data_IF_018896418332
#
_entry.id   IF_018896418332
#
_cell.length_a   1.000
_cell.length_b   1.000
_cell.length_c   1.000
_cell.angle_alpha   90.00
_cell.angle_beta   90.00
_cell.angle_gamma   90.00
#
_symmetry.space_group_name_H-M   'P 1'
#
loop_
_entity.id
_entity.type
_entity.pdbx_description
1 polymer ?
#
# COMPACT_ATOMS: atom_id res chain seq x y z
N UNK A 1 -22.04 -4.13 26.84
CA UNK A 1 -20.14 -4.72 26.19
C UNK A 1 -20.48 -5.03 24.52
N UNK A 2 -20.20 -4.10 23.98
CA UNK A 2 -20.59 -4.54 22.77
C UNK A 2 -19.43 -5.35 22.06
N UNK A 3 -19.32 -6.17 21.12
CA UNK A 3 -19.00 -6.42 19.94
C UNK A 3 -17.53 -6.28 19.77
N UNK A 4 -16.26 -7.01 20.51
CA UNK A 4 -15.28 -7.10 20.24
C UNK A 4 -14.68 -8.14 19.30
N UNK A 5 -15.18 -8.69 18.02
CA UNK A 5 -15.32 -10.21 17.95
C UNK A 5 -15.10 -9.76 16.86
N UNK A 6 -15.14 -8.89 15.67
CA UNK A 6 -14.35 -8.60 14.67
C UNK A 6 -13.79 -6.90 14.41
N UNK A 7 -12.63 -7.47 14.29
CA UNK A 7 -11.69 -6.24 14.08
C UNK A 7 -12.05 -5.50 12.92
N UNK A 8 -12.35 -3.94 13.13
CA UNK A 8 -12.47 -2.84 11.89
C UNK A 8 -11.26 -3.04 10.81
N UNK A 9 -12.22 -3.77 9.43
CA UNK A 9 -11.47 -3.86 8.37
C UNK A 9 -10.98 -3.19 7.26
N UNK A 10 -10.57 -1.62 8.05
CA UNK A 10 -10.58 -0.74 7.54
C UNK A 10 -9.67 0.33 8.29
N UNK A 11 -9.10 -0.84 9.52
CA UNK A 11 -8.18 0.30 10.91
C UNK A 11 -7.30 0.38 9.74
N UNK A 12 -6.05 1.72 9.93
CA UNK A 12 -5.60 1.87 9.91
C UNK A 12 -4.53 2.60 11.08
N UNK A 13 -3.66 2.34 11.99
CA UNK A 13 -2.81 3.22 12.81
C UNK A 13 -1.44 3.15 12.32
N UNK A 14 -0.84 4.16 12.89
CA UNK A 14 0.36 4.89 12.94
C UNK A 14 1.38 4.97 14.06
N UNK A 15 2.24 4.67 14.68
CA UNK A 15 3.15 4.79 15.59
C UNK A 15 4.04 5.85 15.17
N UNK A 16 4.48 6.58 16.14
CA UNK A 16 5.91 7.56 16.50
C UNK A 16 6.31 7.70 17.73
N UNK A 17 7.17 7.73 17.80
CA UNK A 17 8.17 8.15 19.41
C UNK A 17 7.78 9.42 20.48
N UNK A 18 7.04 10.16 19.57
CA UNK A 18 6.15 11.12 20.06
C UNK A 18 5.37 10.91 20.99
N UNK A 19 4.05 10.52 19.83
CA UNK A 19 3.20 10.51 20.22
C UNK A 19 2.40 9.33 20.56
N UNK A 20 3.10 8.11 20.20
CA UNK A 20 2.45 6.40 20.77
C UNK A 20 1.49 6.22 19.13
N UNK A 21 0.88 5.06 19.43
CA UNK A 21 -0.25 4.19 18.59
C UNK A 21 -1.19 5.82 18.60
N UNK A 22 -1.75 6.10 16.95
CA UNK A 22 -2.88 6.70 16.81
C UNK A 22 -3.57 6.51 15.50
N UNK A 23 -4.68 6.42 15.51
CA UNK A 23 -5.70 6.38 14.14
C UNK A 23 -5.24 7.12 13.58
N UNK A 24 -5.18 6.52 11.60
CA UNK A 24 -4.61 7.47 10.38
C UNK A 24 -5.99 7.32 9.83
N UNK A 25 -5.68 7.85 8.42
CA UNK A 25 -6.90 8.04 7.05
C UNK A 25 -7.12 6.64 7.03
N UNK A 26 -8.39 6.19 6.91
CA UNK A 26 -8.96 4.51 7.49
C UNK A 26 -9.01 4.50 5.72
N UNK A 27 -8.23 3.14 5.89
CA UNK A 27 -8.57 2.09 4.23
C UNK A 27 -10.53 2.73 3.73
N UNK A 28 -10.05 3.10 2.25
CA UNK A 28 -11.60 3.31 1.82
C UNK A 28 -12.10 1.89 1.44
N UNK A 29 -11.62 0.88 1.67
CA UNK A 29 -11.34 -0.25 0.95
C UNK A 29 -11.60 -1.56 2.57
N UNK A 30 -11.82 -2.65 2.08
CA UNK A 30 -11.66 -3.70 2.65
C UNK A 30 -10.34 -4.47 2.57
N UNK A 31 -9.48 -5.00 3.32
CA UNK A 31 -7.94 -5.65 3.06
C UNK A 31 -7.77 -6.90 4.32
N UNK A 32 -6.59 -7.83 3.76
CA UNK A 32 -6.03 -8.51 4.60
C UNK A 32 -5.37 -9.75 3.68
N UNK A 33 -3.88 -9.41 4.07
CA UNK A 33 -2.86 -10.23 3.60
C UNK A 33 -1.86 -9.53 2.13
N UNK A 34 -2.57 -8.46 2.51
CA UNK A 34 -1.94 -7.51 1.39
C UNK A 34 -0.01 -7.15 1.57
N UNK A 35 0.73 -7.45 0.95
CA UNK A 35 2.25 -6.97 1.08
C UNK A 35 1.82 -5.15 0.61
N UNK A 36 3.09 -4.97 1.35
CA UNK A 36 3.22 -3.30 1.65
C UNK A 36 4.63 -3.18 1.25
N UNK A 37 5.18 -1.91 0.82
CA UNK A 37 6.70 -1.12 0.74
C UNK A 37 6.37 -0.05 1.14
N UNK A 38 7.28 0.54 1.41
CA UNK A 38 7.64 2.30 1.53
C UNK A 38 8.62 2.57 0.14
N UNK A 39 8.05 3.54 -0.44
CA UNK A 39 8.94 4.15 -1.93
C UNK A 39 8.43 5.86 -1.24
N UNK A 40 9.78 6.63 -1.06
CA UNK A 40 10.00 7.93 -0.45
C UNK A 40 8.72 8.17 0.54
N UNK A 41 7.86 9.03 0.16
CA UNK A 41 6.76 9.19 0.95
C UNK A 41 5.56 8.96 0.49
N UNK A 42 5.83 7.49 0.23
CA UNK A 42 4.32 6.70 -0.38
C UNK A 42 4.68 5.05 0.29
N UNK A 43 3.53 4.52 0.99
CA UNK A 43 3.76 3.40 0.92
C UNK A 43 2.42 2.57 -0.09
N UNK A 44 3.16 1.71 -0.68
CA UNK A 44 2.62 0.68 -1.40
C UNK A 44 1.51 -0.30 -1.01
N UNK A 45 0.27 -0.67 -1.26
CA UNK A 45 -0.37 -1.62 -0.91
C UNK A 45 -0.56 -2.44 -1.61
N UNK A 46 -0.66 -3.53 -1.80
CA UNK A 46 -0.41 -5.13 -2.89
C UNK A 46 -1.31 -5.66 -2.42
N UNK A 47 -2.40 -5.97 -3.44
CA UNK A 47 -3.44 -6.98 -3.80
C UNK A 47 -3.75 -7.34 -2.34
N UNK A 48 -4.36 -8.86 -1.78
CA UNK A 48 -4.57 -9.09 -0.17
C UNK A 48 -5.75 -9.16 -0.54
N UNK A 49 -6.91 -10.23 -0.06
CA UNK A 49 -8.24 -10.47 -0.14
C UNK A 49 -9.27 -9.40 0.36
N UNK A 50 -10.14 -8.55 -0.06
CA UNK A 50 -10.65 -9.10 -1.70
C UNK A 50 -9.88 -8.31 -2.27
N UNK A 51 -8.83 -7.41 -2.49
CA UNK A 51 -8.16 -6.96 -3.04
C UNK A 51 -6.72 -7.11 -4.17
N UNK A 52 -7.27 -8.18 -4.41
CA UNK A 52 -6.35 -9.36 -5.00
C UNK A 52 -4.90 -8.97 -6.01
N UNK A 53 -5.65 -8.42 -7.35
CA UNK A 53 -4.81 -7.26 -8.18
C UNK A 53 -5.29 -5.99 -8.03
N UNK A 54 -5.25 -5.42 -7.19
CA UNK A 54 -5.34 -3.99 -6.64
C UNK A 54 -4.20 -3.18 -5.99
N UNK A 55 -3.99 -2.23 -6.34
CA UNK A 55 -2.65 -1.55 -5.52
C UNK A 55 -2.85 -0.55 -5.03
N UNK A 56 -2.80 0.16 -4.26
CA UNK A 56 -3.32 1.46 -2.99
C UNK A 56 -2.26 2.05 -2.76
N UNK A 57 -2.19 3.27 -2.60
CA UNK A 57 -1.04 4.21 -2.27
C UNK A 57 -1.35 5.17 -1.26
N UNK A 58 -0.75 5.17 -0.14
CA UNK A 58 -0.90 6.05 0.99
C UNK A 58 0.23 6.97 0.67
N UNK A 59 -0.03 8.52 0.33
CA UNK A 59 0.74 9.64 0.66
C UNK A 59 0.49 9.75 1.80
N UNK A 60 2.01 9.97 2.82
CA UNK A 60 2.42 10.07 3.49
C UNK A 60 2.37 11.61 3.93
N UNK A 61 2.40 12.35 3.45
CA UNK A 61 2.53 14.05 3.54
C UNK A 61 1.00 14.20 3.54
N UNK A 62 -0.02 13.67 2.15
CA UNK A 62 -1.47 14.33 2.47
C UNK A 62 -2.35 13.34 3.24
N UNK A 63 -1.80 12.63 3.53
CA UNK A 63 -2.59 11.67 4.26
C UNK A 63 -3.47 10.96 3.81
N UNK A 64 -3.51 10.87 2.27
CA UNK A 64 -4.71 10.09 1.14
C UNK A 64 -4.29 8.60 0.77
N UNK A 65 -5.33 7.87 0.27
CA UNK A 65 -5.54 6.98 -0.03
C UNK A 65 -5.49 7.07 -1.41
N UNK A 66 -5.09 6.35 -2.25
CA UNK A 66 -4.96 6.31 -3.73
C UNK A 66 -5.43 5.50 -4.66
N UNK A 67 -6.48 5.03 -5.55
CA UNK A 67 -6.02 3.56 -6.51
C UNK A 67 -4.68 3.86 -7.26
N UNK A 68 -3.94 3.20 -7.71
CA UNK A 68 -2.95 2.88 -8.53
C UNK A 68 -3.29 2.10 -9.22
N UNK A 69 -2.14 0.95 -10.21
CA UNK A 69 -2.42 0.49 -11.47
C UNK A 69 -2.89 -1.15 -10.82
N UNK A 70 -3.19 -2.03 -11.33
CA UNK A 70 -2.88 -3.51 -10.80
C UNK A 70 -1.93 -3.95 -11.47
N UNK A 71 -2.08 -5.65 -10.00
CA UNK A 71 -0.99 -6.21 -10.35
C UNK A 71 -1.44 -7.22 -11.75
N UNK A 72 0.04 -7.70 -12.24
CA UNK A 72 -0.52 -8.46 -13.53
C UNK A 72 -0.98 -9.81 -12.65
N UNK A 73 -0.88 -10.48 -11.66
CA UNK A 73 -1.44 -11.81 -11.21
C UNK A 73 -2.45 -11.37 -9.65
N UNK A 74 -3.23 -12.05 -9.46
CA UNK A 74 -3.87 -11.75 -8.20
C UNK A 74 -2.84 -12.34 -6.94
N UNK A 75 -2.69 -11.02 -6.08
CA UNK A 75 -1.56 -11.44 -4.81
C UNK A 75 -2.42 -11.70 -3.83
N UNK A 76 -1.89 -12.70 -2.98
CA UNK A 76 -3.07 -13.02 -1.51
C UNK A 76 -1.32 -13.49 -0.63
N UNK A 77 -1.57 -12.48 0.80
CA UNK A 77 -0.65 -13.22 1.56
C UNK A 77 0.76 -12.57 1.33
N UNK A 78 1.00 -11.93 0.68
CA UNK A 78 2.47 -11.37 0.50
C UNK A 78 3.11 -10.58 1.09
N UNK A 79 4.71 -10.98 0.49
CA UNK A 79 5.34 -9.87 0.97
C UNK A 79 6.16 -8.97 -0.28
N UNK A 80 6.44 -7.21 0.34
CA UNK A 80 7.23 -6.68 -0.64
C UNK A 80 7.96 -6.28 -0.37
N UNK A 81 9.22 -5.83 -1.24
CA UNK A 81 10.51 -5.50 -0.76
C UNK A 81 11.30 -4.99 -1.93
N UNK A 82 11.80 -3.44 -1.81
CA UNK A 82 12.58 -2.44 -2.87
C UNK A 82 13.47 -3.09 -2.53
N UNK A 83 14.34 -3.29 -4.33
CA UNK A 83 15.22 -3.66 -4.63
C UNK A 83 16.31 -2.66 -5.46
N UNK A 84 15.80 -1.53 -5.95
CA UNK A 84 16.07 -0.49 -6.25
C UNK A 84 15.71 0.71 -5.95
N UNK A 85 16.15 1.62 -6.42
CA UNK A 85 14.85 3.18 -6.17
C UNK A 85 13.36 3.04 -7.59
N UNK A 86 13.30 2.53 -8.44
CA UNK A 86 12.70 1.68 -9.03
C UNK A 86 11.82 0.30 -8.93
N UNK A 87 12.59 -0.38 -8.42
CA UNK A 87 12.05 -1.58 -8.59
C UNK A 87 11.68 -2.47 -7.55
N UNK A 88 10.90 -3.31 -7.41
CA UNK A 88 10.34 -3.94 -6.38
C UNK A 88 10.40 -5.48 -6.52
N UNK A 89 10.61 -6.56 -5.65
CA UNK A 89 10.10 -7.57 -5.25
C UNK A 89 8.75 -7.91 -4.57
N UNK A 90 7.87 -8.76 -5.54
CA UNK A 90 6.85 -9.30 -4.75
C UNK A 90 6.82 -10.92 -4.22
N UNK A 91 6.74 -11.40 -3.68
CA UNK A 91 6.72 -12.62 -3.11
C UNK A 91 5.51 -12.89 -2.38
N UNK A 92 4.64 -14.58 -2.86
CA UNK A 92 3.33 -15.01 -2.73
C UNK A 92 3.55 -16.17 -1.89
N UNK A 93 2.49 -16.98 -1.86
CA UNK A 93 2.50 -18.40 -1.93
C UNK A 93 1.99 -18.69 -3.48
N UNK A 94 2.06 -18.16 -4.42
CA UNK A 94 2.03 -17.70 -5.92
C UNK A 94 3.58 -18.09 -6.49
N UNK A 95 3.96 -17.48 -7.40
CA UNK A 95 4.96 -16.98 -8.32
C UNK A 95 5.27 -15.66 -7.92
N UNK A 96 7.04 -15.41 -7.30
CA UNK A 96 6.73 -14.63 -7.34
C UNK A 96 7.08 -13.25 -8.61
N UNK A 97 6.52 -11.85 -8.36
CA UNK A 97 6.24 -10.75 -9.06
C UNK A 97 7.66 -9.94 -9.01
N UNK A 98 8.34 -9.44 -10.14
CA UNK A 98 8.97 -8.55 -10.19
C UNK A 98 8.42 -7.19 -10.55
N UNK A 99 8.45 -6.11 -10.24
CA UNK A 99 7.58 -4.49 -10.55
C UNK A 99 8.41 -3.33 -10.80
N UNK A 100 8.42 -2.72 -11.62
CA UNK A 100 8.57 -1.49 -11.45
C UNK A 100 7.69 0.06 -10.54
N UNK A 101 8.48 0.67 -10.06
CA UNK A 101 7.23 1.92 -9.69
C UNK A 101 7.25 2.55 -10.49
N UNK A 102 5.73 2.81 -10.79
CA UNK A 102 5.49 4.49 -11.58
C UNK A 102 5.71 5.21 -10.34
N UNK A 103 6.67 6.22 -10.79
CA UNK A 103 6.64 7.38 -10.18
C UNK A 103 5.59 8.29 -11.17
N UNK A 104 4.93 9.39 -10.54
CA UNK A 104 4.47 10.31 -11.60
C UNK A 104 5.87 11.30 -11.99
N UNK A 105 5.93 10.78 -13.48
CA UNK A 105 7.11 11.85 -14.04
C UNK A 105 6.75 13.13 -13.89
N UNK A 106 7.92 14.04 -13.57
CA UNK A 106 7.82 15.54 -13.15
C UNK A 106 7.66 15.82 -14.28
N UNK A 107 6.07 16.16 -14.21
CA UNK A 107 5.71 16.98 -15.86
C UNK A 107 6.78 18.71 -15.90
N UNK A 108 7.44 18.34 -16.43
CA UNK A 108 7.79 19.61 -16.96
C UNK A 108 7.07 20.71 -17.82
N UNK A 109 6.80 21.55 -16.99
CA UNK A 109 5.76 22.82 -17.29
C UNK A 109 7.12 23.37 -18.21
N UNK A 110 7.04 23.56 -19.19
CA UNK A 110 7.75 24.66 -20.17
C UNK A 110 7.33 25.26 -19.76
N UNK A 111 8.30 26.88 -19.66
CA UNK A 111 7.77 27.71 -20.02
C UNK A 111 7.76 28.24 -21.57
N UNK A 112 6.75 29.10 -21.58
CA UNK A 112 6.92 29.57 -23.13
C UNK A 112 6.68 31.46 -22.40
#
# INVERSE_FOLDING_TARGET
MGDLARGNPRLHISYSLETGWRNVTRLQFKVRGAASVAVGPEIYLLGGGPQREKVHVYNTQTHEWTASDSLPHSLGNGSACLISPTHMVVCSEGPALLGEIQGDEEREIGED
#
